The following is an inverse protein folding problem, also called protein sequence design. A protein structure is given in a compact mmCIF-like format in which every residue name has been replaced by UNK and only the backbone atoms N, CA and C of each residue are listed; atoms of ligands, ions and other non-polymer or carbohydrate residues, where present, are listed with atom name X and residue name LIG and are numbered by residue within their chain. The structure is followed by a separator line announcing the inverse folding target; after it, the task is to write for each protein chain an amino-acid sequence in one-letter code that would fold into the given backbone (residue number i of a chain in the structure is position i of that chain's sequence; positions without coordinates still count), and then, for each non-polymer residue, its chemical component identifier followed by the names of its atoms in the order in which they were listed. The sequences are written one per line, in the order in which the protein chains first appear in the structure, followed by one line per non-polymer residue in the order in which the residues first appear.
data_IF_562988054260
#
_entry.id   IF_562988054260
#
_cell.length_a   1.000
_cell.length_b   1.000
_cell.length_c   1.000
_cell.angle_alpha   90.00
_cell.angle_beta   90.00
_cell.angle_gamma   90.00
#
_symmetry.space_group_name_H-M   'P 1'
#
loop_
_entity.id
_entity.type
_entity.pdbx_description
1 polymer ?
#
# COMPACT_ATOMS: atom_id res chain seq x y z
N UNK A 1 -54.48 -64.72 -40.80
CA UNK A 1 -52.90 -65.30 -39.99
C UNK A 1 -51.86 -64.49 -40.26
N UNK A 2 -51.84 -64.01 -38.69
CA UNK A 2 -51.24 -64.60 -37.27
C UNK A 2 -50.16 -63.96 -36.84
N UNK A 3 -50.51 -62.62 -36.43
CA UNK A 3 -49.20 -62.82 -35.38
C UNK A 3 -48.87 -64.35 -34.45
N UNK A 4 -47.27 -64.16 -33.78
CA UNK A 4 -46.81 -63.45 -32.41
C UNK A 4 -45.70 -63.83 -32.32
N UNK A 5 -44.98 -63.07 -31.46
CA UNK A 5 -44.38 -63.44 -30.49
C UNK A 5 -43.75 -62.19 -29.23
N UNK A 6 -43.58 -61.99 -28.09
CA UNK A 6 -43.69 -62.94 -26.73
C UNK A 6 -42.38 -62.41 -25.87
N UNK A 7 -42.63 -61.83 -24.67
CA UNK A 7 -41.88 -61.47 -23.68
C UNK A 7 -41.09 -62.22 -22.63
N UNK A 8 -39.92 -62.09 -22.03
CA UNK A 8 -40.25 -62.04 -20.30
C UNK A 8 -39.40 -61.20 -19.46
N UNK A 9 -40.29 -61.10 -18.35
CA UNK A 9 -39.54 -60.95 -17.20
C UNK A 9 -38.21 -60.13 -16.28
N UNK A 10 -38.44 -59.59 -15.55
CA UNK A 10 -37.86 -60.39 -14.23
C UNK A 10 -38.36 -59.30 -12.69
N UNK A 11 -39.33 -58.61 -11.98
CA UNK A 11 -39.39 -59.90 -10.63
C UNK A 11 -38.22 -59.15 -9.76
N UNK A 12 -38.81 -58.60 -8.74
CA UNK A 12 -38.27 -58.60 -6.99
C UNK A 12 -38.10 -57.42 -5.84
N UNK A 13 -39.39 -57.58 -5.70
CA UNK A 13 -40.08 -56.61 -4.28
C UNK A 13 -40.19 -57.57 -2.86
N UNK A 14 -39.74 -57.34 -1.86
CA UNK A 14 -40.25 -57.87 -0.75
C UNK A 14 -38.87 -57.04 0.31
N UNK A 15 -40.01 -57.08 1.63
CA UNK A 15 -41.41 -56.93 2.62
C UNK A 15 -41.46 -56.07 3.40
N UNK A 16 -42.21 -55.04 3.39
CA UNK A 16 -43.06 -54.72 5.02
C UNK A 16 -42.57 -54.51 6.23
N UNK A 17 -42.92 -53.60 7.09
CA UNK A 17 -43.47 -53.32 8.45
C UNK A 17 -43.23 -52.19 9.22
N UNK A 18 -44.46 -51.43 9.37
CA UNK A 18 -44.44 -50.17 10.30
C UNK A 18 -45.62 -49.65 10.37
N UNK A 19 -47.18 -50.00 10.78
CA UNK A 19 -48.11 -48.95 11.34
C UNK A 19 -48.35 -47.57 10.57
N UNK A 20 -49.46 -47.60 10.49
CA UNK A 20 -50.51 -46.13 10.24
C UNK A 20 -50.43 -45.16 11.42
N UNK A 21 -50.80 -43.83 11.27
CA UNK A 21 -51.53 -43.04 11.83
C UNK A 21 -51.21 -41.85 12.21
N UNK A 22 -51.78 -40.76 11.28
CA UNK A 22 -52.35 -39.32 12.25
C UNK A 22 -51.22 -38.40 11.90
N UNK A 23 -51.05 -37.18 11.07
CA UNK A 23 -51.25 -35.91 11.30
C UNK A 23 -49.71 -35.02 12.35
N UNK A 24 -49.05 -34.52 11.69
CA UNK A 24 -49.10 -33.18 11.98
C UNK A 24 -47.68 -32.93 10.98
N UNK A 25 -47.52 -32.12 9.93
CA UNK A 25 -47.85 -30.26 10.27
C UNK A 25 -48.21 -30.02 9.29
N UNK A 26 -50.05 -29.75 9.00
CA UNK A 26 -51.01 -28.71 8.50
C UNK A 26 -50.48 -27.70 9.40
N UNK A 27 -49.64 -26.32 9.05
CA UNK A 27 -50.17 -25.40 9.63
C UNK A 27 -48.52 -24.19 9.94
N UNK A 28 -48.23 -24.24 9.45
CA UNK A 28 -47.04 -23.32 9.98
C UNK A 28 -47.54 -21.62 9.52
N UNK A 29 -48.43 -21.36 10.81
CA UNK A 29 -49.51 -20.67 10.72
C UNK A 29 -49.71 -19.01 9.73
N UNK A 30 -50.45 -19.09 8.99
CA UNK A 30 -51.21 -17.76 9.01
C UNK A 30 -51.57 -17.37 10.81
N UNK A 31 -50.98 -16.60 11.17
CA UNK A 31 -50.67 -15.76 11.91
C UNK A 31 -50.48 -14.63 11.84
N UNK A 32 -51.29 -13.23 11.65
CA UNK A 32 -50.57 -12.00 11.81
C UNK A 32 -49.19 -11.63 12.32
N UNK A 33 -48.78 -12.48 13.28
CA UNK A 33 -47.27 -12.42 13.44
C UNK A 33 -46.38 -12.65 12.86
N UNK A 34 -46.48 -13.99 11.82
CA UNK A 34 -45.82 -13.90 10.25
C UNK A 34 -45.84 -12.81 9.37
N UNK A 35 -46.98 -12.13 9.17
CA UNK A 35 -46.92 -11.03 8.44
C UNK A 35 -46.37 -9.64 9.01
N UNK A 36 -46.44 -9.49 9.96
CA UNK A 36 -45.92 -8.66 10.83
C UNK A 36 -44.28 -8.72 10.69
N UNK A 37 -43.53 -9.86 11.50
CA UNK A 37 -42.36 -10.29 11.21
C UNK A 37 -41.95 -9.70 9.82
N UNK A 38 -42.71 -10.03 8.22
CA UNK A 38 -42.24 -9.90 7.21
C UNK A 38 -42.19 -8.86 7.14
N UNK A 39 -43.23 -7.96 7.29
CA UNK A 39 -43.35 -6.49 7.27
C UNK A 39 -42.30 -5.43 8.03
N UNK A 40 -41.76 -6.25 9.74
CA UNK A 40 -40.79 -5.48 10.39
C UNK A 40 -39.36 -5.77 9.86
N UNK A 41 -39.04 -7.02 8.70
CA UNK A 41 -37.91 -7.48 8.75
C UNK A 41 -37.84 -6.62 6.94
N UNK A 42 -39.17 -6.30 6.05
CA UNK A 42 -39.14 -5.54 5.15
C UNK A 42 -38.72 -3.84 5.41
N UNK A 43 -38.87 -3.33 6.83
CA UNK A 43 -38.90 -2.20 7.17
C UNK A 43 -37.36 -1.83 7.62
N UNK A 44 -36.61 -2.69 8.40
CA UNK A 44 -35.47 -2.38 8.54
C UNK A 44 -34.68 -3.42 7.34
N UNK A 45 -35.20 -3.73 6.42
CA UNK A 45 -34.35 -4.08 5.27
C UNK A 45 -34.22 -2.81 4.19
N UNK A 46 -35.40 -2.53 4.15
CA UNK A 46 -35.68 -1.11 3.69
C UNK A 46 -34.85 0.56 4.28
N UNK A 47 -34.88 -0.03 5.70
CA UNK A 47 -34.14 1.21 6.42
C UNK A 47 -32.42 0.71 6.09
N UNK A 48 -31.79 -0.80 6.10
CA UNK A 48 -30.45 -0.35 5.89
C UNK A 48 -30.05 -0.53 4.08
N UNK A 49 -30.95 -0.96 3.64
CA UNK A 49 -30.58 -1.62 2.34
C UNK A 49 -31.07 -0.50 1.46
N UNK A 50 -32.03 0.24 1.26
CA UNK A 50 -32.57 1.37 0.97
C UNK A 50 -31.62 1.79 0.06
N UNK A 51 -31.88 2.39 -0.71
CA UNK A 51 -31.28 3.54 -2.21
C UNK A 51 -31.05 4.58 -0.79
N UNK A 52 -29.79 5.00 -0.64
CA UNK A 52 -29.19 5.59 -0.27
C UNK A 52 -29.27 7.08 -0.85
N UNK A 53 -30.07 7.97 -0.17
CA UNK A 53 -30.22 9.82 -0.59
C UNK A 53 -28.52 10.28 -0.97
N UNK A 54 -28.39 10.53 -2.40
CA UNK A 54 -27.22 11.39 -2.76
C UNK A 54 -27.08 12.08 -1.38
N UNK A 55 -25.64 11.72 -1.12
CA UNK A 55 -25.14 12.91 0.04
C UNK A 55 -25.11 14.36 -0.66
N UNK A 56 -25.34 15.77 0.02
CA UNK A 56 -25.54 16.90 -0.12
C UNK A 56 -23.86 17.43 -0.36
N UNK A 57 -23.60 18.33 -1.60
CA UNK A 57 -22.39 18.61 -1.79
C UNK A 57 -21.36 19.18 -1.12
N UNK A 58 -22.13 19.82 0.34
CA UNK A 58 -21.70 20.90 1.18
C UNK A 58 -21.26 19.66 2.18
N UNK A 59 -21.72 18.11 1.82
CA UNK A 59 -21.29 17.25 3.20
C UNK A 59 -20.52 16.22 2.85
N UNK A 60 -19.72 16.37 1.35
CA UNK A 60 -18.60 15.76 0.53
C UNK A 60 -17.43 16.49 1.11
N UNK A 61 -16.57 15.71 1.67
CA UNK A 61 -14.90 16.22 1.21
C UNK A 61 -14.72 16.14 0.06
N UNK A 62 -13.35 17.53 0.16
CA UNK A 62 -13.27 17.63 -1.30
C UNK A 62 -11.67 18.26 -1.74
N UNK A 63 -10.77 17.50 -2.10
CA UNK A 63 -9.61 18.65 -2.44
C UNK A 63 -9.45 19.98 -1.83
N UNK A 64 -8.20 20.07 -1.03
CA UNK A 64 -8.16 21.75 -0.83
C UNK A 64 -7.25 22.67 -1.34
N UNK A 65 -6.74 21.95 -2.46
CA UNK A 65 -6.29 22.50 -3.58
C UNK A 65 -7.39 22.92 -4.65
N UNK A 66 -7.42 23.55 -5.36
CA UNK A 66 -8.18 23.70 -6.76
C UNK A 66 -6.91 23.78 -8.21
N UNK A 67 -7.79 23.02 -9.23
CA UNK A 67 -7.23 23.04 -10.39
C UNK A 67 -6.41 23.98 -10.80
N UNK A 68 -5.11 23.82 -11.35
CA UNK A 68 -4.79 25.12 -11.60
C UNK A 68 -4.18 26.10 -10.55
N UNK A 69 -4.37 25.89 -8.88
CA UNK A 69 -3.76 26.39 -8.18
C UNK A 69 -2.29 26.50 -8.35
N UNK A 70 -1.75 27.87 -8.26
CA UNK A 70 0.17 27.88 -8.55
C UNK A 70 0.86 27.15 -6.98
N UNK A 71 1.83 26.43 -7.42
CA UNK A 71 2.29 26.00 -5.89
C UNK A 71 3.72 26.23 -5.80
N UNK A 72 4.08 26.53 -5.14
CA UNK A 72 5.36 26.89 -4.67
C UNK A 72 6.64 25.27 -3.91
N UNK A 73 7.73 25.01 -4.65
CA UNK A 73 8.41 23.82 -3.90
C UNK A 73 9.35 23.86 -3.67
N UNK A 74 9.88 23.35 -2.24
CA UNK A 74 11.45 23.47 -2.18
C UNK A 74 12.01 22.32 -1.66
N UNK A 75 13.26 21.54 -1.93
CA UNK A 75 13.71 20.60 -1.83
C UNK A 75 15.08 20.83 -0.84
N UNK A 76 14.99 20.28 -0.05
CA UNK A 76 16.18 20.59 1.28
C UNK A 76 17.49 19.16 0.93
N UNK A 77 18.11 19.04 1.97
CA UNK A 77 19.25 18.36 1.96
C UNK A 77 19.39 18.80 3.51
N UNK A 78 19.20 17.14 4.81
CA UNK A 78 19.65 17.58 5.51
C UNK A 78 19.86 16.10 5.93
N UNK A 79 20.97 16.36 7.12
CA UNK A 79 21.13 14.60 8.10
C UNK A 79 20.07 14.79 9.05
N UNK A 80 19.31 15.90 9.23
CA UNK A 80 17.91 15.44 10.09
C UNK A 80 16.80 14.85 9.84
N UNK A 81 16.28 13.82 10.35
CA UNK A 81 14.71 13.11 9.74
C UNK A 81 13.75 14.06 9.99
N UNK A 82 14.26 15.13 10.67
CA UNK A 82 12.83 16.45 11.12
C UNK A 82 13.73 17.75 10.65
N UNK A 83 13.45 17.98 9.32
CA UNK A 83 13.69 19.10 8.69
C UNK A 83 13.01 20.58 10.03
N UNK A 84 14.26 21.43 10.08
CA UNK A 84 13.71 22.67 10.80
C UNK A 84 14.65 23.67 10.17
N UNK A 85 15.56 23.83 9.31
CA UNK A 85 16.56 24.66 9.03
C UNK A 85 15.89 25.32 7.78
N UNK A 86 14.85 26.08 7.63
CA UNK A 86 13.93 26.23 6.40
C UNK A 86 14.50 27.92 5.92
N UNK A 87 15.86 28.54 6.69
CA UNK A 87 16.68 29.96 6.07
C UNK A 87 18.01 29.40 5.89
N UNK A 88 18.26 28.52 5.76
CA UNK A 88 19.73 27.78 5.43
C UNK A 88 19.62 27.74 4.04
N UNK A 89 20.05 28.43 3.25
CA UNK A 89 20.37 28.75 1.80
C UNK A 89 21.06 27.33 1.06
N UNK A 90 22.19 26.93 2.23
CA UNK A 90 23.15 26.09 1.66
C UNK A 90 22.39 24.13 1.65
N UNK A 91 21.41 24.15 2.11
CA UNK A 91 20.48 22.98 2.82
C UNK A 91 19.83 22.66 1.68
N UNK A 92 19.26 24.22 0.96
CA UNK A 92 17.93 24.20 -0.32
C UNK A 92 18.81 23.70 -1.41
N UNK A 93 18.16 22.74 -2.38
CA UNK A 93 19.03 21.99 -3.08
C UNK A 93 18.60 22.81 -4.85
N UNK A 94 16.86 22.49 -4.36
CA UNK A 94 16.11 22.69 -5.77
C UNK A 94 14.89 23.93 -4.86
N UNK A 95 14.41 25.21 -5.82
CA UNK A 95 13.30 25.68 -5.43
C UNK A 95 12.39 25.86 -7.17
N UNK A 96 11.22 25.43 -7.10
CA UNK A 96 10.51 25.62 -7.95
C UNK A 96 8.97 26.59 -7.85
N UNK A 97 8.55 28.08 -8.55
CA UNK A 97 7.80 28.92 -8.10
C UNK A 97 6.66 28.52 -8.90
N UNK A 98 5.10 28.88 -8.93
CA UNK A 98 4.52 28.88 -9.79
C UNK A 98 4.15 27.77 -10.45
N UNK A 99 3.92 26.52 -10.40
CA UNK A 99 3.78 24.86 -10.53
C UNK A 99 2.44 24.70 -10.65
N UNK A 100 1.51 24.52 -11.61
CA UNK A 100 0.49 24.05 -11.83
C UNK A 100 -0.27 23.04 -11.24
N UNK A 101 -0.67 22.71 -9.91
CA UNK A 101 -1.79 22.11 -9.56
C UNK A 101 -2.48 21.48 -10.71
N UNK A 102 -2.61 19.94 -10.69
CA UNK A 102 -3.56 19.25 -11.58
C UNK A 102 -2.96 19.36 -13.00
N UNK A 103 -2.12 20.20 -13.63
CA UNK A 103 -2.66 20.83 -15.09
C UNK A 103 -0.57 20.10 -15.82
N UNK A 104 -1.07 18.65 -16.30
CA UNK A 104 -0.19 18.20 -17.37
C UNK A 104 -0.16 18.79 -18.82
N UNK A 105 1.70 18.88 -19.30
CA UNK A 105 2.12 19.24 -20.19
C UNK A 105 3.47 19.23 -20.20
N UNK A 106 4.09 19.79 -21.26
CA UNK A 106 5.22 19.35 -21.74
C UNK A 106 6.11 19.80 -20.42
N UNK A 107 5.55 21.51 -20.40
CA UNK A 107 6.19 22.10 -19.26
C UNK A 107 6.04 21.49 -17.13
N UNK A 108 5.18 20.31 -17.32
CA UNK A 108 5.33 19.52 -16.06
C UNK A 108 6.13 18.67 -15.33
N UNK A 109 7.01 18.40 -16.64
CA UNK A 109 8.23 17.48 -16.22
C UNK A 109 9.43 18.34 -15.88
N UNK A 110 10.56 18.30 -14.90
CA UNK A 110 11.34 19.03 -14.08
C UNK A 110 12.20 18.05 -13.98
N UNK A 111 13.72 17.95 -14.33
CA UNK A 111 14.97 17.69 -13.88
C UNK A 111 16.40 18.09 -13.31
N UNK A 112 16.61 18.08 -11.75
CA UNK A 112 18.17 18.50 -11.89
C UNK A 112 19.11 17.87 -11.53
N UNK A 113 20.46 17.90 -11.86
CA UNK A 113 21.54 17.00 -11.59
C UNK A 113 22.50 17.99 -10.52
N UNK A 114 22.78 17.44 -9.54
CA UNK A 114 23.42 17.57 -8.23
C UNK A 114 24.45 17.59 -7.92
N UNK A 115 25.66 18.18 -7.33
CA UNK A 115 26.73 17.26 -6.82
C UNK A 115 26.05 17.80 -5.51
N UNK A 116 26.61 16.34 -4.35
CA UNK A 116 26.26 16.12 -3.37
C UNK A 116 27.83 16.44 -2.57
N UNK A 117 28.28 16.93 -1.77
CA UNK A 117 29.37 16.45 -1.07
C UNK A 117 28.88 16.42 0.82
N UNK A 118 28.83 14.80 1.00
CA UNK A 118 28.60 14.37 2.52
C UNK A 118 29.44 15.08 3.16
N UNK A 119 28.85 15.04 4.61
CA UNK A 119 29.78 15.85 5.47
C UNK A 119 30.62 14.60 5.82
N UNK A 120 31.91 14.91 6.85
CA UNK A 120 32.69 14.21 7.36
C UNK A 120 32.14 13.19 8.38
N UNK A 121 31.22 14.12 8.84
CA UNK A 121 29.84 12.77 10.03
C UNK A 121 29.37 12.18 9.22
N UNK A 122 28.63 12.35 7.73
CA UNK A 122 27.84 11.77 7.42
C UNK A 122 28.65 10.17 6.75
N UNK A 123 29.74 10.43 6.14
CA UNK A 123 30.87 9.61 6.06
C UNK A 123 31.37 8.63 6.85
N UNK A 124 32.02 9.23 7.64
CA UNK A 124 32.86 8.85 9.18
C UNK A 124 31.78 7.78 10.06
N UNK A 125 30.70 8.39 10.19
CA UNK A 125 29.94 7.91 11.67
C UNK A 125 28.61 7.28 10.91
N UNK A 126 28.32 6.78 9.57
CA UNK A 126 27.12 6.13 9.17
C UNK A 126 26.15 7.20 8.95
N UNK A 127 26.30 8.90 8.64
CA UNK A 127 25.24 9.37 8.88
C UNK A 127 23.99 9.36 7.99
N UNK A 128 22.97 9.55 8.21
CA UNK A 128 21.58 9.26 7.30
C UNK A 128 21.52 10.81 6.64
N UNK A 129 20.81 10.65 5.18
CA UNK A 129 20.83 11.95 4.64
C UNK A 129 19.53 11.69 3.98
N UNK A 130 18.93 13.06 4.11
CA UNK A 130 17.43 12.90 3.74
C UNK A 130 16.99 14.32 2.52
N UNK A 131 16.13 14.00 1.72
CA UNK A 131 15.36 15.20 1.08
C UNK A 131 14.11 15.59 1.84
N UNK A 132 13.88 16.68 1.95
CA UNK A 132 12.63 16.97 2.52
C UNK A 132 12.44 18.03 1.64
N UNK A 133 10.74 17.66 0.74
CA UNK A 133 10.02 18.44 0.06
C UNK A 133 8.93 18.82 0.44
N UNK A 134 8.69 20.20 0.58
CA UNK A 134 7.52 21.04 0.84
C UNK A 134 7.14 21.49 -0.35
N UNK A 135 5.56 21.21 -0.30
CA UNK A 135 4.46 22.50 -1.24
C UNK A 135 4.16 23.51 -0.48
N UNK A 136 4.26 24.62 -1.32
CA UNK A 136 3.28 25.52 -0.33
C UNK A 136 2.21 26.04 -1.61
N UNK A 137 1.24 26.58 -1.49
CA UNK A 137 0.28 27.28 -2.39
C UNK A 137 1.39 28.73 -2.74
N UNK A 138 1.77 29.46 -3.82
CA UNK A 138 2.36 30.49 -4.18
C UNK A 138 1.69 31.74 -3.08
N UNK A 139 3.02 32.14 -2.90
CA UNK A 139 3.31 33.50 -1.69
C UNK A 139 2.96 32.44 -0.56
N UNK A 140 2.61 31.26 -0.11
CA UNK A 140 2.67 30.83 1.42
C UNK A 140 4.34 30.46 1.85
N UNK A 141 4.94 31.05 3.17
CA UNK A 141 5.84 29.95 2.80
C UNK A 141 5.97 28.31 3.81
N UNK A 142 6.97 27.55 3.47
CA UNK A 142 7.02 26.54 3.63
C UNK A 142 7.38 26.15 5.64
N UNK A 143 7.71 27.47 6.20
CA UNK A 143 8.50 27.43 7.47
C UNK A 143 7.45 27.64 8.54
N UNK A 144 6.86 26.77 9.42
CA UNK A 144 5.81 26.89 10.18
C UNK A 144 6.20 28.06 11.17
N UNK A 145 7.91 28.55 11.24
CA UNK A 145 8.36 29.32 12.24
C UNK A 145 7.71 30.77 11.66
N UNK A 146 7.50 31.25 10.32
CA UNK A 146 6.76 32.25 10.14
C UNK A 146 5.48 32.80 9.90
N UNK A 147 5.46 33.83 10.29
CA UNK A 147 3.97 34.21 10.57
C UNK A 147 3.17 34.18 9.61
N UNK A 148 3.49 34.58 8.74
CA UNK A 148 2.69 34.52 7.36
C UNK A 148 2.60 32.57 6.84
N UNK A 149 2.96 31.68 7.44
CA UNK A 149 2.54 30.09 7.54
C UNK A 149 1.19 29.74 7.78
N UNK A 150 0.86 29.37 7.06
CA UNK A 150 -0.71 29.17 6.97
C UNK A 150 -0.63 27.11 6.62
N UNK A 151 -1.21 26.45 7.73
CA UNK A 151 -0.48 24.92 7.87
C UNK A 151 -1.26 24.19 7.16
N UNK A 152 -2.74 24.74 5.92
CA UNK A 152 -3.60 24.18 5.08
C UNK A 152 -3.18 24.27 3.92
N UNK A 153 -2.27 25.41 3.96
CA UNK A 153 -1.76 25.73 2.63
C UNK A 153 -0.16 25.22 1.96
N UNK A 154 0.24 24.14 3.35
CA UNK A 154 1.61 23.80 2.99
C UNK A 154 1.23 22.19 3.38
N UNK A 155 2.32 21.80 2.78
CA UNK A 155 2.16 19.88 2.84
C UNK A 155 3.45 19.46 2.51
N UNK A 156 4.07 18.47 2.97
CA UNK A 156 5.52 17.87 2.72
C UNK A 156 5.94 16.79 3.28
N UNK A 157 6.77 16.16 2.84
CA UNK A 157 6.78 14.93 2.75
C UNK A 157 8.71 14.62 2.85
N UNK A 158 9.39 14.41 3.73
CA UNK A 158 10.77 13.48 4.00
C UNK A 158 10.93 12.08 3.58
N UNK A 159 11.79 12.24 2.45
CA UNK A 159 12.64 11.02 1.82
C UNK A 159 13.66 10.65 2.25
N UNK A 160 13.91 9.50 2.82
CA UNK A 160 15.81 8.94 3.13
C UNK A 160 16.66 8.67 2.01
N UNK A 161 17.69 9.40 1.22
CA UNK A 161 18.26 8.86 0.40
C UNK A 161 19.05 7.96 0.51
N UNK A 162 19.39 7.78 1.96
CA UNK A 162 21.11 6.89 2.80
C UNK A 162 19.80 5.57 3.35
N UNK A 163 19.94 4.42 2.60
CA UNK A 163 19.03 3.23 3.25
C UNK A 163 20.11 2.03 3.42
N UNK A 164 20.62 1.83 4.91
CA UNK A 164 21.44 0.59 5.38
C UNK A 164 20.69 -0.74 5.34
N UNK A 165 21.76 -1.11 4.61
CA UNK A 165 20.88 -2.88 4.52
C UNK A 165 22.35 -3.78 4.69
N UNK A 166 22.14 -4.66 5.31
CA UNK A 166 22.84 -5.81 5.59
C UNK A 166 23.80 -5.80 4.73
N UNK A 167 25.02 -6.65 4.82
CA UNK A 167 26.33 -6.68 3.51
C UNK A 167 25.83 -8.31 3.42
N UNK A 168 25.37 -8.47 1.85
CA UNK A 168 25.17 -9.50 1.33
C UNK A 168 25.84 -10.66 2.02
N UNK A 169 25.80 -11.65 2.33
CA UNK A 169 26.94 -12.61 2.62
C UNK A 169 26.64 -13.18 1.19
N UNK A 170 28.61 -12.93 1.17
CA UNK A 170 28.86 -13.80 -0.06
C UNK A 170 28.89 -16.03 -0.22
N UNK A 171 27.87 -16.23 -0.15
CA UNK A 171 27.53 -17.54 -0.33
C UNK A 171 27.35 -18.12 -1.59
N UNK A 172 28.23 -18.93 -2.14
CA UNK A 172 28.26 -19.74 -3.04
C UNK A 172 27.45 -19.70 -3.90
N UNK A 173 26.68 -19.00 -4.87
CA UNK A 173 25.44 -18.78 -5.88
C UNK A 173 25.83 -20.32 -6.25
N UNK A 174 24.81 -21.38 -6.12
CA UNK A 174 24.28 -22.16 -6.33
C UNK A 174 24.16 -22.54 -7.87
N UNK A 175 24.27 -22.57 -9.03
CA UNK A 175 23.37 -22.19 -10.45
C UNK A 175 22.42 -23.09 -10.53
N UNK A 176 21.24 -22.50 -11.03
CA UNK A 176 19.69 -22.76 -10.69
C UNK A 176 19.57 -23.41 -12.53
N UNK A 177 20.65 -23.22 -13.13
CA UNK A 177 21.08 -23.77 -14.63
C UNK A 177 21.18 -24.96 -14.60
N UNK A 178 20.49 -26.50 -14.56
CA UNK A 178 21.23 -27.46 -14.80
C UNK A 178 21.52 -28.11 -15.77
N UNK A 179 22.74 -27.80 -16.50
CA UNK A 179 23.22 -28.40 -17.83
C UNK A 179 23.95 -30.34 -16.90
N UNK A 180 23.19 -30.66 -16.74
CA UNK A 180 23.84 -32.13 -16.53
C UNK A 180 24.03 -32.53 -17.66
N UNK A 181 25.09 -32.34 -17.89
CA UNK A 181 26.05 -33.63 -19.13
C UNK A 181 27.36 -33.94 -18.86
N UNK A 182 27.10 -35.27 -18.28
CA UNK A 182 28.30 -36.27 -17.90
C UNK A 182 29.52 -35.83 -18.22
N UNK A 183 30.43 -35.92 -16.79
CA UNK A 183 31.83 -36.14 -16.79
C UNK A 183 32.40 -36.90 -15.29
N UNK A 184 32.41 -37.94 -15.42
CA UNK A 184 32.93 -38.40 -13.75
C UNK A 184 34.38 -38.51 -14.05
N UNK A 185 34.74 -38.53 -12.97
CA UNK A 185 36.51 -38.38 -12.25
C UNK A 185 37.86 -37.66 -13.06
N UNK A 186 38.61 -37.28 -12.77
CA UNK A 186 39.30 -38.01 -11.23
C UNK A 186 39.47 -36.75 -10.25
N UNK A 187 39.82 -37.71 -9.02
CA UNK A 187 40.44 -37.44 -7.98
C UNK A 187 41.65 -36.89 -8.00
N UNK A 188 42.67 -35.98 -7.04
CA UNK A 188 43.85 -36.51 -6.49
C UNK A 188 43.58 -35.05 -4.98
N UNK A 189 43.55 -35.85 -3.85
CA UNK A 189 43.84 -34.89 -2.57
C UNK A 189 44.72 -34.05 -2.52
N UNK A 190 44.98 -33.06 -1.93
CA UNK A 190 45.71 -32.89 -0.67
C UNK A 190 44.74 -32.87 0.59
N UNK A 191 44.56 -33.30 1.49
CA UNK A 191 44.81 -32.68 2.96
C UNK A 191 43.61 -31.75 3.84
N UNK A 192 42.16 -32.82 4.40
CA UNK A 192 42.24 -32.29 5.04
C UNK A 192 42.88 -32.45 6.37
N UNK A 193 43.47 -31.61 7.84
CA UNK A 193 43.41 -32.00 9.16
C UNK A 193 42.92 -31.19 9.97
N UNK A 194 42.13 -31.58 10.29
CA UNK A 194 41.67 -31.30 12.09
C UNK A 194 40.38 -30.48 12.18
N UNK A 195 39.27 -30.95 12.26
CA UNK A 195 38.24 -30.31 13.40
C UNK A 195 38.49 -30.59 14.31
N UNK A 196 38.25 -29.40 14.66
CA UNK A 196 37.42 -29.34 16.43
C UNK A 196 37.76 -27.93 16.76
N UNK A 197 37.20 -26.87 15.94
CA UNK A 197 36.59 -25.58 16.64
C UNK A 197 35.08 -25.29 16.45
N UNK A 198 34.60 -25.97 17.43
CA UNK A 198 33.44 -25.09 17.99
C UNK A 198 32.55 -24.73 17.25
N UNK A 199 30.98 -24.82 16.33
CA UNK A 199 30.07 -24.11 16.24
C UNK A 199 29.84 -23.40 17.05
N UNK A 200 30.82 -22.35 17.23
CA UNK A 200 30.08 -21.29 18.06
C UNK A 200 29.28 -20.51 16.72
N UNK A 201 28.36 -20.23 16.63
CA UNK A 201 27.64 -19.41 15.99
C UNK A 201 28.38 -18.12 16.33
N UNK A 202 28.99 -18.04 15.84
CA UNK A 202 29.78 -16.14 15.88
C UNK A 202 28.19 -15.35 15.48
N UNK A 203 27.66 -14.30 16.58
CA UNK A 203 26.61 -13.32 15.87
C UNK A 203 27.63 -12.68 15.56
N UNK A 204 27.74 -12.81 13.87
CA UNK A 204 28.97 -12.53 12.77
C UNK A 204 28.09 -10.87 12.92
N UNK A 205 29.04 -9.93 13.52
CA UNK A 205 27.82 -8.83 13.67
C UNK A 205 27.41 -8.42 12.32
N UNK A 206 25.85 -8.29 12.21
CA UNK A 206 25.80 -8.00 11.06
C UNK A 206 26.50 -6.55 10.30
N UNK A 207 27.07 -6.52 9.19
CA UNK A 207 28.02 -5.49 8.76
C UNK A 207 26.43 -5.07 7.78
N UNK A 208 26.32 -3.29 8.52
CA UNK A 208 25.54 -2.24 7.73
C UNK A 208 26.19 -1.62 6.90
N UNK A 209 25.44 -1.33 5.41
CA UNK A 209 26.65 -0.82 4.57
C UNK A 209 25.61 0.17 4.40
N UNK A 210 25.88 1.27 3.71
CA UNK A 210 24.87 2.96 2.99
C UNK A 210 24.73 2.39 1.70
N UNK A 211 23.41 1.94 1.19
CA UNK A 211 23.16 2.30 0.37
C UNK A 211 22.55 3.90 0.01
N UNK A 212 23.48 4.79 -0.80
CA UNK A 212 22.71 5.63 -1.79
C UNK A 212 21.41 5.19 -2.41
N UNK A 213 20.25 6.64 -2.95
CA UNK A 213 19.36 6.49 -4.33
C UNK A 213 20.12 7.55 -4.73
N UNK A 214 20.86 7.60 -5.75
CA UNK A 214 21.12 8.37 -6.68
C UNK A 214 20.03 9.67 -7.23
N UNK A 215 18.79 8.95 -7.95
CA UNK A 215 17.39 9.50 -8.30
C UNK A 215 16.71 9.61 -7.38
N UNK A 216 15.51 10.94 -6.88
CA UNK A 216 14.99 11.40 -6.19
C UNK A 216 14.07 11.57 -7.59
N UNK A 217 12.16 11.03 -7.46
CA UNK A 217 11.26 11.54 -8.26
C UNK A 217 10.18 11.52 -6.98
N UNK A 218 9.84 13.24 -7.86
CA UNK A 218 8.87 13.51 -7.28
C UNK A 218 7.60 13.52 -8.06
N UNK A 219 6.72 13.02 -7.60
CA UNK A 219 5.77 12.94 -8.62
C UNK A 219 4.05 13.55 -7.72
N UNK A 220 3.92 15.07 -8.08
CA UNK A 220 2.33 15.25 -7.56
C UNK A 220 1.07 14.56 -8.11
N UNK A 221 0.57 13.83 -7.29
CA UNK A 221 -0.68 13.07 -7.47
C UNK A 221 -1.88 13.44 -7.09
N UNK A 222 -3.11 14.07 -8.64
CA UNK A 222 -4.16 14.76 -7.92
C UNK A 222 -5.25 13.48 -7.83
N UNK A 223 -5.78 13.47 -6.65
CA UNK A 223 -7.54 12.98 -6.62
C UNK A 223 -8.46 14.18 -6.29
N UNK A 224 -9.69 14.42 -7.27
CA UNK A 224 -10.75 15.52 -7.07
C UNK A 224 -12.18 14.47 -6.80
N UNK A 225 -11.86 13.16 -6.43
CA UNK A 225 -12.91 12.32 -5.55
C UNK A 225 -13.58 12.69 -4.89
N UNK A 226 -14.59 13.33 -4.72
CA UNK A 226 -15.34 14.07 -3.69
C UNK A 226 -16.40 12.46 -2.54
N UNK A 227 -15.83 12.50 -1.76
CA UNK A 227 -15.96 11.34 -0.26
C UNK A 227 -16.65 12.29 0.30
N UNK A 228 -18.07 11.01 0.79
CA UNK A 228 -18.44 11.47 2.00
C UNK A 228 -17.68 11.34 2.88
N UNK A 229 -17.70 11.57 4.20
CA UNK A 229 -17.30 10.95 5.69
C UNK A 229 -16.48 9.83 5.77
N UNK A 230 -18.02 8.92 5.86
CA UNK A 230 -17.98 7.21 5.93
C UNK A 230 -17.60 5.73 4.77
N UNK A 231 -17.17 7.02 3.21
CA UNK A 231 -17.25 6.48 2.42
C UNK A 231 -16.03 6.77 1.23
N UNK A 232 -14.98 7.13 2.62
CA UNK A 232 -13.53 7.42 2.01
C UNK A 232 -13.11 5.80 1.87
N UNK A 233 -12.44 5.36 1.09
CA UNK A 233 -11.55 3.89 0.62
C UNK A 233 -10.55 3.86 1.78
N UNK A 234 -10.45 2.68 2.43
CA UNK A 234 -9.61 2.10 3.68
C UNK A 234 -8.45 2.52 3.29
N UNK A 235 -7.78 2.23 2.09
CA UNK A 235 -5.93 2.24 1.67
C UNK A 235 -6.21 3.64 1.65
N UNK A 236 -6.70 4.65 1.90
CA UNK A 236 -6.12 6.38 1.58
C UNK A 236 -6.54 7.06 2.99
N UNK A 237 -7.49 6.45 3.68
CA UNK A 237 -8.25 6.82 4.82
C UNK A 237 -7.11 7.83 5.72
N UNK A 238 -6.06 6.69 6.12
CA UNK A 238 -4.80 6.92 7.06
C UNK A 238 -4.16 8.22 6.36
N UNK A 239 -4.14 8.70 5.06
CA UNK A 239 -3.43 9.75 4.50
C UNK A 239 -4.33 10.90 4.17
N UNK A 240 -5.32 11.29 4.75
CA UNK A 240 -6.37 12.23 4.22
C UNK A 240 -5.84 13.03 5.31
N UNK A 241 -5.91 14.07 5.34
CA UNK A 241 -6.27 15.26 6.40
C UNK A 241 -7.27 16.04 6.69
N UNK A 242 -8.07 15.98 7.01
CA UNK A 242 -9.56 16.15 7.60
C UNK A 242 -9.23 17.36 8.50
N UNK A 243 -10.26 18.39 8.41
CA UNK A 243 -10.53 19.32 9.43
C UNK A 243 -11.69 19.57 9.63
N UNK A 244 -12.34 19.89 10.84
CA UNK A 244 -14.02 19.96 11.55
C UNK A 244 -13.79 21.10 12.05
#
# INVERSE_FOLDING_TARGET
MAQPEGRPVVAGEATRQGRPGQQQQQGFGQTLSGIVRMAVFWYFAMKFFGPKKPAEPSQLMSNMLAKGEPLDMWVYLSENEKFKDFGKEDALVWHEANIPYAVWGPSSFRSISLKYYPSEVVVKNNGSLYAHVFFARSGYPPDPNDPEYEPLSTFGRTHSIVTFLPKPKSGKKKSLLGSSKDSEEEESAFQAKDDKQVDTIDESHVEWIPYWKPNVTIDLVDDFTRYSHNQIPPHIAGRIQTFL
#
